data_IF_769854601600
#
_entry.id   IF_769854601600
#
_cell.length_a   1.000
_cell.length_b   1.000
_cell.length_c   1.000
_cell.angle_alpha   90.00
_cell.angle_beta   90.00
_cell.angle_gamma   90.00
#
_symmetry.space_group_name_H-M   'P 1'
#
loop_
_entity.id
_entity.type
_entity.pdbx_description
1 polymer ?
#
# COMPACT_ATOMS: atom_id res chain seq x y z
N UNK A 1 -6.87 4.27 -1.01
CA UNK A 1 -6.88 4.70 0.55
C UNK A 1 -5.41 3.98 0.69
N UNK A 2 -4.47 3.54 0.33
CA UNK A 2 -3.47 3.12 0.85
C UNK A 2 -2.15 4.41 0.27
N UNK A 3 -2.28 4.27 -0.83
CA UNK A 3 -1.60 5.22 -1.85
C UNK A 3 -1.89 6.11 -2.73
N UNK A 4 -2.77 7.38 -2.16
CA UNK A 4 -3.96 8.34 -2.99
C UNK A 4 -2.69 8.94 -3.91
N UNK A 5 -1.64 9.77 -3.58
CA UNK A 5 -0.99 10.19 -4.84
C UNK A 5 -0.18 9.41 -5.92
N UNK A 6 -0.20 8.23 -5.67
CA UNK A 6 0.21 7.33 -6.64
C UNK A 6 -0.79 7.54 -7.68
N UNK A 7 -1.98 7.20 -7.37
CA UNK A 7 -2.63 6.96 -8.65
C UNK A 7 -3.23 8.23 -8.90
N UNK A 8 -3.32 9.86 -8.25
CA UNK A 8 -3.42 11.05 -8.34
C UNK A 8 -1.96 11.02 -9.54
N UNK A 9 -0.78 11.55 -9.72
CA UNK A 9 0.39 11.40 -10.17
C UNK A 9 -0.03 10.52 -11.75
N UNK A 10 -0.08 9.21 -11.58
CA UNK A 10 -0.69 8.73 -12.89
C UNK A 10 -1.59 8.76 -13.67
N UNK A 11 -2.81 9.52 -12.95
CA UNK A 11 -3.86 10.39 -13.87
C UNK A 11 -3.40 11.16 -14.80
N UNK A 12 -2.35 12.15 -14.04
CA UNK A 12 -2.02 13.15 -14.58
C UNK A 12 -0.93 12.89 -15.24
N UNK A 13 -0.57 12.21 -15.37
CA UNK A 13 0.88 11.44 -16.23
C UNK A 13 0.59 11.16 -17.99
N UNK A 14 -1.14 10.77 -17.99
CA UNK A 14 -1.57 9.62 -18.57
C UNK A 14 -2.33 11.27 -19.54
N UNK A 15 -3.09 12.20 -18.70
CA UNK A 15 -3.70 13.27 -19.22
C UNK A 15 -2.64 13.97 -19.58
N UNK A 16 -1.46 14.25 -19.25
CA UNK A 16 -0.36 14.93 -20.05
C UNK A 16 0.34 14.53 -21.24
N UNK A 17 0.03 13.03 -21.49
CA UNK A 17 0.54 12.20 -22.40
C UNK A 17 1.71 11.98 -22.30
N UNK A 18 2.53 11.95 -21.04
CA UNK A 18 4.13 11.19 -20.32
C UNK A 18 3.40 9.63 -20.70
N UNK A 19 3.58 9.04 -21.59
CA UNK A 19 4.03 7.35 -21.54
C UNK A 19 5.33 6.84 -20.74
N UNK A 20 6.24 8.00 -20.79
CA UNK A 20 7.56 7.27 -20.07
C UNK A 20 7.12 7.44 -18.29
N UNK A 21 6.80 8.51 -18.15
CA UNK A 21 6.47 8.75 -16.62
C UNK A 21 4.58 7.78 -16.07
N UNK A 22 3.97 7.41 -16.69
CA UNK A 22 2.99 6.58 -17.11
C UNK A 22 3.94 5.07 -16.57
N UNK A 23 4.42 5.17 -17.59
CA UNK A 23 5.03 3.51 -17.45
C UNK A 23 5.79 3.03 -16.15
N UNK A 24 6.86 3.85 -15.10
CA UNK A 24 7.12 3.89 -14.13
C UNK A 24 6.06 4.24 -12.67
N UNK A 25 5.15 4.79 -13.08
CA UNK A 25 3.95 5.37 -12.05
C UNK A 25 3.07 3.56 -11.81
N UNK A 26 2.95 3.54 -13.17
CA UNK A 26 2.45 1.95 -13.37
C UNK A 26 2.99 0.68 -12.64
N UNK A 27 4.47 0.35 -13.27
CA UNK A 27 4.88 -0.53 -12.53
C UNK A 27 5.28 -0.79 -11.25
N UNK A 28 5.24 0.66 -10.87
CA UNK A 28 4.70 0.07 -8.84
C UNK A 28 3.64 -0.05 -8.72
N UNK A 29 2.76 0.38 -8.89
CA UNK A 29 0.83 -0.22 -8.97
C UNK A 29 1.17 -1.53 -8.92
N UNK A 30 1.70 -2.17 -10.15
CA UNK A 30 1.87 -3.65 -10.53
C UNK A 30 2.90 -4.32 -8.93
N UNK A 31 3.91 -3.32 -8.99
CA UNK A 31 4.27 -3.89 -7.72
C UNK A 31 3.84 -4.36 -6.49
N UNK A 32 2.84 -3.26 -5.92
CA UNK A 32 2.51 -3.10 -5.20
C UNK A 32 0.72 -4.16 -4.99
N UNK A 33 0.36 -4.43 -6.45
CA UNK A 33 -0.93 -5.35 -6.18
C UNK A 33 -0.40 -7.15 -6.21
N UNK A 34 0.81 -7.21 -7.13
CA UNK A 34 1.34 -8.75 -6.48
C UNK A 34 1.95 -9.40 -5.42
N UNK A 35 2.47 -7.49 -4.48
CA UNK A 35 3.64 -8.02 -3.15
C UNK A 35 2.49 -8.27 -2.35
N UNK A 36 1.43 -6.71 -2.16
CA UNK A 36 0.95 -6.71 -1.01
C UNK A 36 -0.31 -7.28 -0.65
N UNK A 37 -1.16 -7.37 -2.46
CA UNK A 37 -2.73 -7.83 -2.38
C UNK A 37 -2.75 -9.39 -2.15
N UNK A 38 -2.28 -10.03 -2.54
CA UNK A 38 -1.94 -11.42 -2.99
C UNK A 38 -1.39 -12.24 -1.36
N UNK A 39 -1.40 -11.85 -0.50
CA UNK A 39 -0.38 -12.23 0.99
C UNK A 39 -2.16 -12.84 1.36
N UNK A 40 -1.99 -13.86 1.87
CA UNK A 40 -3.11 -14.52 2.05
C UNK A 40 -3.67 -15.89 0.96
N UNK A 41 -4.35 -16.68 0.95
CA UNK A 41 -4.83 -18.05 0.33
C UNK A 41 -6.54 -17.64 -0.09
N UNK A 42 -7.06 -16.92 0.31
CA UNK A 42 -8.51 -16.78 -0.05
C UNK A 42 -8.59 -15.30 -1.06
N UNK A 43 -10.17 -15.21 -1.79
CA UNK A 43 -10.24 -14.24 -2.53
C UNK A 43 -10.59 -12.72 -1.75
N UNK A 44 -10.56 -12.84 -0.55
CA UNK A 44 -10.66 -12.23 0.75
C UNK A 44 -9.07 -11.27 0.97
N UNK A 45 -8.06 -12.10 0.25
CA UNK A 45 -6.66 -11.51 0.83
C UNK A 45 -6.22 -10.58 0.55
N UNK A 46 -7.02 -9.42 -0.81
CA UNK A 46 -6.70 -8.51 -1.34
C UNK A 46 -7.23 -6.84 -0.36
N UNK A 47 -8.40 -7.68 0.28
CA UNK A 47 -9.21 -6.69 0.97
C UNK A 47 -8.84 -6.88 2.80
N UNK A 48 -8.30 -8.11 3.39
CA UNK A 48 -7.21 -8.14 4.33
C UNK A 48 -6.01 -7.56 4.29
N UNK A 49 -5.52 -7.34 3.02
CA UNK A 49 -4.14 -7.20 2.84
C UNK A 49 -4.31 -5.42 3.07
N UNK A 50 -4.87 -4.66 2.29
CA UNK A 50 -5.21 -3.59 2.92
C UNK A 50 -5.83 -3.13 3.95
N UNK A 51 -6.44 -3.31 4.42
CA UNK A 51 -6.58 -3.18 6.14
C UNK A 51 -5.63 -3.25 7.21
N UNK A 52 -5.49 -4.51 6.66
CA UNK A 52 -3.89 -4.77 7.66
C UNK A 52 -2.80 -3.62 7.58
N UNK A 53 -2.71 -3.16 6.39
CA UNK A 53 -1.50 -2.96 5.70
C UNK A 53 -1.97 -1.07 6.29
N UNK A 54 -3.09 -0.65 6.54
CA UNK A 54 -3.55 0.96 7.07
C UNK A 54 -3.60 0.41 8.46
N UNK A 55 -3.90 -0.34 9.07
CA UNK A 55 -3.62 -0.45 10.38
C UNK A 55 -2.38 -0.57 10.96
N UNK A 56 -1.44 -1.30 10.12
CA UNK A 56 0.07 -1.20 10.56
C UNK A 56 0.28 0.29 10.36
N UNK A 57 -0.03 0.81 9.54
CA UNK A 57 0.52 2.66 9.36
C UNK A 57 -0.64 3.45 10.08
N UNK A 58 -1.12 3.20 11.39
CA UNK A 58 -2.32 3.52 11.99
C UNK A 58 -3.58 4.31 11.61
N UNK A 59 -4.00 4.31 10.37
CA UNK A 59 -4.90 4.91 9.88
C UNK A 59 -6.28 4.61 10.36
N UNK A 60 -6.43 2.86 10.21
CA UNK A 60 -7.81 2.46 10.93
C UNK A 60 -7.24 1.10 11.58
N UNK A 61 -8.64 0.70 12.19
CA UNK A 61 -8.32 -0.86 12.71
C UNK A 61 -8.72 -1.96 11.31
N UNK A 62 -7.62 -3.17 11.43
CA UNK A 62 -7.93 -3.90 10.93
C UNK A 62 -9.16 -5.05 11.01
N UNK A 63 -10.00 -4.78 11.88
CA UNK A 63 -11.12 -5.61 12.22
C UNK A 63 -11.91 -5.56 10.72
N UNK A 64 -12.53 -6.68 9.95
CA UNK A 64 -13.60 -6.87 9.04
C UNK A 64 -14.51 -7.04 9.56
N UNK A 65 -16.01 -7.05 9.33
CA UNK A 65 -17.17 -7.98 9.14
C UNK A 65 -17.34 -8.88 9.05
N UNK A 66 -17.90 -9.83 9.93
CA UNK A 66 -17.55 -11.33 9.65
C UNK A 66 -18.59 -11.19 8.14
N UNK A 67 -17.88 -12.54 7.48
CA UNK A 67 -17.50 -14.02 8.20
C UNK A 67 -15.80 -13.43 8.01
N UNK A 68 -15.11 -12.93 7.85
CA UNK A 68 -13.87 -12.22 7.45
C UNK A 68 -12.63 -11.91 8.87
N UNK A 69 -12.12 -13.08 8.86
CA UNK A 69 -11.10 -12.46 9.88
C UNK A 69 -9.89 -11.94 9.56
N UNK A 70 -9.24 -11.53 10.53
CA UNK A 70 -8.19 -10.40 10.01
C UNK A 70 -7.21 -11.25 10.32
N UNK A 71 -5.91 -10.95 9.98
CA UNK A 71 -4.73 -11.65 9.37
C UNK A 71 -4.40 -12.01 10.75
N UNK A 72 -3.44 -13.29 10.48
CA UNK A 72 -2.63 -13.85 11.68
C UNK A 72 -1.51 -12.99 11.99
N UNK A 73 -0.47 -13.61 13.03
CA UNK A 73 0.46 -12.55 13.01
C UNK A 73 1.29 -13.05 12.00
N UNK A 74 1.94 -14.10 11.68
CA UNK A 74 2.14 -14.79 10.33
C UNK A 74 1.79 -13.46 8.86
N UNK A 75 1.00 -13.33 8.59
CA UNK A 75 0.59 -12.80 7.23
C UNK A 75 0.74 -11.15 7.65
N UNK A 76 0.23 -10.73 9.00
CA UNK A 76 0.46 -9.28 9.08
C UNK A 76 2.51 -8.51 9.64
N UNK A 77 3.03 -10.27 9.60
CA UNK A 77 4.57 -9.82 9.99
C UNK A 77 4.56 -9.51 7.94
N UNK A 78 4.31 -10.92 7.32
CA UNK A 78 4.59 -9.92 5.72
C UNK A 78 3.88 -9.00 5.35
N UNK A 79 3.01 -8.37 6.01
CA UNK A 79 2.17 -6.87 5.55
C UNK A 79 3.54 -5.93 6.21
N UNK A 80 3.69 -6.15 7.11
CA UNK A 80 4.97 -4.86 7.64
C UNK A 80 6.32 -4.92 6.94
N UNK A 81 6.89 -6.67 6.02
CA UNK A 81 8.01 -6.58 5.66
C UNK A 81 7.97 -5.76 3.97
N UNK A 82 6.52 -6.14 3.80
CA UNK A 82 6.39 -5.27 2.28
C UNK A 82 6.04 -4.16 2.39
N UNK A 83 5.48 -3.47 3.65
CA UNK A 83 5.38 -1.72 3.82
C UNK A 83 6.93 -1.92 3.61
N UNK A 84 7.63 -1.86 4.42
CA UNK A 84 9.02 -1.67 4.32
C UNK A 84 9.56 -1.53 2.97
N UNK A 85 9.21 -2.72 2.00
CA UNK A 85 10.07 -2.69 1.31
C UNK A 85 9.64 -2.14 0.09
N UNK A 86 8.38 -1.17 0.25
CA UNK A 86 7.71 -0.73 -0.61
C UNK A 86 7.54 0.75 -0.25
N UNK A 87 8.78 0.93 0.64
CA UNK A 87 8.62 2.34 1.53
C UNK A 87 7.79 3.23 2.00
N UNK A 88 6.92 2.59 2.36
CA UNK A 88 5.33 3.30 2.60
C UNK A 88 5.78 3.12 4.13
N UNK A 89 5.37 4.23 4.63
CA UNK A 89 6.03 4.75 6.41
C UNK A 89 4.33 5.17 6.96
N UNK A 90 4.14 5.23 8.23
CA UNK A 90 3.43 5.91 8.88
C UNK A 90 3.53 7.63 8.16
N UNK A 91 2.27 8.21 8.20
CA UNK A 91 2.40 9.92 7.93
C UNK A 91 3.35 10.70 9.09
N UNK A 92 3.27 10.29 10.38
CA UNK A 92 3.89 11.06 10.97
C UNK A 92 6.13 11.02 10.97
N UNK A 93 6.44 10.14 10.54
CA UNK A 93 7.62 9.72 10.17
C UNK A 93 8.24 10.41 8.96
N UNK A 94 7.49 11.09 7.95
CA UNK A 94 7.25 12.00 6.52
C UNK A 94 8.12 13.01 6.64
N UNK A 95 8.26 13.98 8.30
CA UNK A 95 8.59 15.08 8.69
C UNK A 95 9.81 14.94 8.80
N UNK A 96 10.39 13.69 9.36
CA UNK A 96 12.09 14.30 9.64
C UNK A 96 12.98 13.92 8.60
N UNK A 97 12.98 14.07 7.19
CA UNK A 97 13.76 13.98 6.07
C UNK A 97 13.67 15.32 5.37
N UNK A 98 13.22 16.19 5.82
CA UNK A 98 13.84 17.75 5.37
C UNK A 98 15.22 18.21 5.73
N UNK A 99 15.83 18.36 4.06
CA UNK A 99 17.24 18.43 4.76
C UNK A 99 17.50 20.00 4.89
N UNK A 100 17.99 20.06 6.08
CA UNK A 100 18.34 21.43 6.84
C UNK A 100 19.52 21.62 6.32
N UNK A 101 19.25 22.66 4.89
CA UNK A 101 20.63 22.85 4.60
C UNK A 101 19.93 24.26 3.68
#
# INVERSE_FOLDING_TARGET
NLIPRLFVDLYDAAMAGDVAKVRELHTRVIKISTTLYTIGRHGSAFIKGLKCALSCLGICEDVLAEPFQRFESQEREQVRRVLAELNIAPADERSADLPTT
#
